data_IF_558983507954
#
_entry.id   IF_558983507954
#
_cell.length_a   1.000
_cell.length_b   1.000
_cell.length_c   1.000
_cell.angle_alpha   90.00
_cell.angle_beta   90.00
_cell.angle_gamma   90.00
#
_symmetry.space_group_name_H-M   'P 1'
#
loop_
_entity.id
_entity.type
_entity.pdbx_description
1 polymer ?
#
# COMPACT_ATOMS: atom_id res chain seq x y z
N UNK A 1 24.09 12.15 53.96
CA UNK A 1 23.13 12.56 53.14
C UNK A 1 23.33 12.51 51.80
N UNK A 2 24.40 11.47 51.09
CA UNK A 2 24.61 11.74 49.68
C UNK A 2 23.27 11.75 48.53
N UNK A 3 22.91 13.07 48.16
CA UNK A 3 22.00 13.52 46.89
C UNK A 3 22.72 12.40 46.06
N UNK A 4 22.11 11.46 45.87
CA UNK A 4 21.90 10.62 44.60
C UNK A 4 20.55 11.40 44.00
N UNK A 5 21.36 12.33 43.04
CA UNK A 5 21.11 12.56 41.92
C UNK A 5 20.28 11.58 40.85
N UNK A 6 18.66 10.97 41.27
CA UNK A 6 18.13 9.77 40.52
C UNK A 6 17.65 10.86 39.23
N UNK A 7 18.96 10.43 38.08
CA UNK A 7 18.48 10.92 36.72
C UNK A 7 17.40 9.88 36.50
N UNK A 8 16.68 10.14 35.95
CA UNK A 8 14.95 9.95 35.55
C UNK A 8 15.37 8.54 34.43
N UNK A 9 15.36 7.04 34.30
CA UNK A 9 15.62 6.75 33.19
C UNK A 9 14.55 6.99 32.44
N UNK A 10 14.62 7.55 31.20
CA UNK A 10 14.21 7.84 29.69
C UNK A 10 13.00 6.75 29.91
N UNK A 11 11.79 7.18 30.10
CA UNK A 11 10.22 5.86 29.61
C UNK A 11 9.59 7.03 28.65
N UNK A 12 8.75 5.05 27.86
CA UNK A 12 7.88 5.95 26.75
C UNK A 12 6.52 7.09 27.39
N UNK A 13 6.47 8.08 26.57
CA UNK A 13 5.58 9.12 27.27
C UNK A 13 3.99 8.70 26.65
N UNK A 14 3.75 7.17 25.80
CA UNK A 14 2.51 6.73 25.88
C UNK A 14 2.18 5.57 26.89
N UNK A 15 3.26 4.83 26.63
CA UNK A 15 3.11 3.15 28.41
C UNK A 15 3.76 3.72 29.31
N UNK A 16 4.32 4.54 29.33
CA UNK A 16 5.54 5.01 30.86
C UNK A 16 6.35 4.00 30.86
N UNK A 17 6.75 2.75 30.29
CA UNK A 17 7.61 2.02 30.11
C UNK A 17 8.80 2.23 29.56
N UNK A 18 10.02 1.79 29.97
CA UNK A 18 11.61 1.93 29.56
C UNK A 18 11.87 1.16 28.49
N UNK A 19 13.03 1.20 27.90
CA UNK A 19 13.36 0.54 27.49
C UNK A 19 13.57 -1.20 26.72
N UNK A 20 13.09 -1.58 28.02
CA UNK A 20 12.78 -3.11 28.53
C UNK A 20 11.73 -3.80 27.38
N UNK A 21 10.99 -2.98 26.64
CA UNK A 21 9.62 -2.91 26.48
C UNK A 21 9.98 -2.97 24.93
N UNK A 22 10.94 -2.30 24.59
CA UNK A 22 11.42 -2.30 23.27
C UNK A 22 11.89 -0.56 22.88
N UNK A 23 13.25 -0.38 21.64
CA UNK A 23 13.77 0.85 21.69
C UNK A 23 13.02 1.52 21.61
N UNK A 24 13.11 2.91 22.41
CA UNK A 24 13.05 4.33 22.66
C UNK A 24 13.65 5.28 22.03
N UNK A 25 12.75 5.94 20.83
CA UNK A 25 12.86 6.59 19.96
C UNK A 25 12.29 7.97 20.35
N UNK A 26 12.93 9.11 19.33
CA UNK A 26 12.63 10.84 19.47
C UNK A 26 11.81 10.76 18.49
N UNK A 27 10.33 10.85 18.17
CA UNK A 27 9.77 11.16 16.68
C UNK A 27 9.54 12.11 16.65
N UNK A 28 10.05 13.28 17.45
CA UNK A 28 9.48 14.74 17.18
C UNK A 28 10.61 15.73 17.96
N UNK A 29 10.28 17.06 17.98
CA UNK A 29 10.67 18.20 18.46
C UNK A 29 10.24 18.47 19.64
N UNK A 30 9.71 17.76 20.38
CA UNK A 30 9.56 17.25 21.84
C UNK A 30 10.84 17.25 22.88
N UNK A 31 10.88 18.36 23.73
CA UNK A 31 12.13 17.90 25.40
C UNK A 31 11.60 17.33 25.94
N UNK A 32 12.40 16.90 27.15
CA UNK A 32 12.34 16.46 28.43
C UNK A 32 11.90 14.70 27.90
N UNK A 33 11.17 14.58 29.42
CA UNK A 33 10.51 13.32 29.21
C UNK A 33 9.52 12.83 28.11
N UNK A 34 8.79 14.11 27.68
CA UNK A 34 8.04 13.55 26.72
C UNK A 34 8.53 13.29 25.02
N UNK A 35 9.52 13.52 25.20
CA UNK A 35 10.55 13.17 23.98
C UNK A 35 10.21 11.60 23.45
N UNK A 36 10.12 10.99 24.08
CA UNK A 36 10.92 9.28 23.91
C UNK A 36 9.35 8.83 23.61
N UNK A 37 9.61 7.60 22.95
CA UNK A 37 8.28 7.22 22.42
C UNK A 37 8.65 5.35 22.10
N UNK A 38 7.98 4.10 22.50
CA UNK A 38 8.54 3.21 21.66
C UNK A 38 7.71 3.56 20.22
N UNK A 39 8.58 2.73 19.12
CA UNK A 39 7.90 2.49 17.75
C UNK A 39 6.43 2.36 17.81
N UNK A 40 6.47 0.79 18.49
CA UNK A 40 4.49 0.42 18.58
C UNK A 40 3.53 1.24 19.14
N UNK A 41 4.23 1.64 20.28
CA UNK A 41 3.15 2.36 20.74
C UNK A 41 3.20 3.79 19.85
N UNK A 42 3.60 4.47 19.35
CA UNK A 42 3.74 5.29 18.53
C UNK A 42 2.90 5.30 17.10
N UNK A 43 3.36 3.90 16.15
CA UNK A 43 2.26 3.24 15.60
C UNK A 43 0.64 3.15 15.47
N UNK A 44 0.33 2.76 16.78
CA UNK A 44 -0.47 2.24 17.89
C UNK A 44 -1.38 3.78 17.77
N UNK A 45 -0.48 4.86 18.50
CA UNK A 45 -1.85 6.15 18.94
C UNK A 45 -1.86 6.59 17.50
N UNK A 46 -0.79 6.87 16.35
CA UNK A 46 -1.18 7.63 14.91
C UNK A 46 -2.56 6.72 14.54
N UNK A 47 -2.50 5.44 14.64
CA UNK A 47 -3.78 4.52 14.09
C UNK A 47 -4.78 5.03 14.68
N UNK A 48 -4.53 4.80 15.93
CA UNK A 48 -6.11 5.49 17.03
C UNK A 48 -6.59 6.78 16.91
N UNK A 49 -5.32 7.61 16.67
CA UNK A 49 -5.65 8.93 16.70
C UNK A 49 -6.28 9.78 15.27
N UNK A 50 -5.51 8.92 14.70
CA UNK A 50 -5.80 9.45 12.94
C UNK A 50 -4.88 10.56 12.75
N UNK A 51 -3.58 10.58 13.00
CA UNK A 51 -3.47 12.08 13.49
C UNK A 51 -1.42 11.32 12.89
N UNK A 52 -0.92 12.32 11.96
CA UNK A 52 0.59 11.83 11.28
C UNK A 52 1.25 13.28 12.42
N UNK A 53 0.79 14.00 12.92
CA UNK A 53 1.70 14.90 13.75
C UNK A 53 1.38 14.73 15.46
N UNK A 54 2.94 15.06 15.85
CA UNK A 54 2.90 15.40 17.43
C UNK A 54 1.82 16.54 17.88
N UNK A 55 0.81 16.38 18.66
CA UNK A 55 -0.06 17.12 19.07
C UNK A 55 0.49 18.63 20.26
N UNK A 56 1.90 17.81 20.50
CA UNK A 56 2.24 19.32 21.36
C UNK A 56 3.20 19.98 20.45
N UNK A 57 3.76 19.62 19.39
CA UNK A 57 5.05 20.65 18.68
C UNK A 57 4.88 20.86 17.04
N UNK A 58 3.72 20.28 16.89
CA UNK A 58 2.79 20.07 16.04
C UNK A 58 3.90 19.57 14.84
N UNK A 59 4.61 18.65 14.48
CA UNK A 59 5.95 18.28 14.05
C UNK A 59 5.19 17.14 13.00
N UNK A 60 5.19 16.63 12.09
CA UNK A 60 5.09 15.41 11.67
C UNK A 60 5.68 14.28 11.58
N UNK A 61 5.37 13.44 11.69
CA UNK A 61 6.28 12.13 12.71
C UNK A 61 7.14 11.60 11.25
N UNK A 62 7.81 11.19 10.88
CA UNK A 62 8.47 10.14 9.65
C UNK A 62 8.44 9.13 10.24
N UNK A 63 7.30 8.57 9.55
CA UNK A 63 6.85 6.98 9.28
C UNK A 63 7.32 6.74 7.78
N UNK A 64 8.05 5.37 7.70
CA UNK A 64 8.31 5.24 6.37
C UNK A 64 7.73 3.81 6.65
N UNK A 65 7.52 2.94 5.09
CA UNK A 65 7.42 1.45 4.72
C UNK A 65 8.64 0.94 4.43
N UNK A 66 9.60 0.06 5.20
CA UNK A 66 10.46 -0.60 5.30
C UNK A 66 10.55 -1.94 3.99
N UNK A 67 9.74 -3.20 4.64
CA UNK A 67 9.40 -3.90 3.65
C UNK A 67 8.00 -4.49 3.63
N UNK A 68 7.74 -5.72 3.02
CA UNK A 68 6.37 -6.45 3.42
C UNK A 68 7.02 -7.46 4.25
N UNK A 69 5.57 -7.97 5.14
CA UNK A 69 5.67 -8.98 6.02
C UNK A 69 5.69 -10.52 5.42
N UNK A 70 6.32 -11.31 6.41
CA UNK A 70 6.66 -12.44 5.87
C UNK A 70 5.10 -12.93 5.25
N UNK A 71 4.96 -13.61 4.31
CA UNK A 71 3.86 -14.52 3.77
C UNK A 71 2.94 -14.93 4.99
N UNK A 72 3.55 -15.72 5.52
CA UNK A 72 2.35 -16.08 7.21
C UNK A 72 2.44 -15.38 8.05
N UNK A 73 2.35 -13.91 8.09
CA UNK A 73 2.76 -13.31 8.77
C UNK A 73 1.07 -12.26 8.14
N UNK A 74 1.05 -12.22 7.06
CA UNK A 74 0.04 -11.75 6.30
C UNK A 74 -1.88 -11.63 6.83
N UNK A 75 -2.21 -10.21 6.98
CA UNK A 75 -3.14 -9.87 7.52
C UNK A 75 -4.28 -9.98 6.39
N UNK A 76 -5.57 -10.24 6.71
CA UNK A 76 -6.41 -10.26 5.63
C UNK A 76 -7.21 -8.87 5.99
N UNK A 77 -7.81 -8.29 4.96
CA UNK A 77 -8.62 -7.22 4.95
C UNK A 77 -10.45 -7.75 4.70
N UNK A 78 -10.76 -7.08 4.89
CA UNK A 78 -12.51 -7.36 5.11
C UNK A 78 -12.70 -6.81 2.94
N UNK A 79 -12.75 -7.84 2.40
CA UNK A 79 -13.14 -7.28 1.25
C UNK A 79 -15.15 -7.18 1.01
N UNK A 80 -14.78 -5.88 0.68
CA UNK A 80 -16.70 -5.79 0.43
C UNK A 80 -17.53 -6.77 -0.71
N UNK A 81 -18.80 -7.43 -0.70
CA UNK A 81 -19.51 -7.62 -1.65
C UNK A 81 -19.21 -7.18 -2.91
N UNK A 82 -19.27 -5.79 -3.41
CA UNK A 82 -19.59 -4.85 -4.60
C UNK A 82 -17.41 -5.17 -5.24
N UNK A 83 -16.40 -5.02 -3.90
CA UNK A 83 -15.30 -5.29 -4.54
C UNK A 83 -14.91 -6.56 -5.07
N UNK A 84 -15.28 -7.90 -4.30
CA UNK A 84 -15.17 -9.13 -4.87
C UNK A 84 -16.10 -9.25 -6.36
N UNK A 85 -17.20 -8.74 -7.19
CA UNK A 85 -17.95 -8.76 -8.06
C UNK A 85 -16.48 -8.31 -8.37
N UNK A 86 -16.40 -7.43 -8.53
CA UNK A 86 -15.56 -6.34 -9.80
C UNK A 86 -13.73 -7.05 -9.93
N UNK A 87 -13.37 -7.38 -8.62
CA UNK A 87 -12.21 -8.17 -8.53
C UNK A 87 -12.36 -9.64 -9.96
N UNK A 88 -13.75 -10.38 -9.81
CA UNK A 88 -13.82 -11.28 -10.44
C UNK A 88 -14.03 -10.90 -11.93
N UNK A 89 -15.31 -9.82 -12.31
CA UNK A 89 -14.92 -9.51 -13.42
C UNK A 89 -13.66 -8.78 -14.12
N UNK A 90 -12.53 -8.20 -13.72
CA UNK A 90 -11.35 -8.18 -14.06
C UNK A 90 -10.94 -9.06 -14.22
N UNK A 91 -10.72 -10.26 -13.35
CA UNK A 91 -10.25 -10.90 -13.74
C UNK A 91 -10.79 -12.13 -14.81
N UNK A 92 -11.93 -11.98 -15.21
CA UNK A 92 -13.10 -12.89 -16.27
C UNK A 92 -12.26 -11.74 -17.33
N UNK A 93 -12.32 -10.68 -17.54
CA UNK A 93 -12.64 -9.66 -18.76
C UNK A 93 -11.00 -9.95 -19.04
N UNK A 94 -9.98 -9.93 -18.13
CA UNK A 94 -8.32 -10.01 -18.62
C UNK A 94 -8.31 -11.50 -19.00
N UNK A 95 -8.91 -12.25 -18.80
CA UNK A 95 -8.66 -13.89 -19.21
C UNK A 95 -9.47 -13.88 -20.92
N UNK A 96 -10.09 -13.34 -20.90
CA UNK A 96 -11.08 -13.05 -22.09
C UNK A 96 -10.33 -12.45 -22.87
N UNK A 97 -9.86 -10.66 -22.92
CA UNK A 97 -8.93 -10.65 -23.57
C UNK A 97 -7.79 -10.68 -24.12
N UNK A 98 -7.35 -12.24 -23.02
CA UNK A 98 -5.65 -12.31 -23.10
C UNK A 98 -6.02 -13.54 -24.65
N UNK A 99 -7.54 -13.99 -24.26
CA UNK A 99 -7.65 -15.48 -25.10
C UNK A 99 -8.15 -14.54 -26.60
N UNK A 100 -8.78 -13.16 -26.83
CA UNK A 100 -8.84 -13.19 -28.05
C UNK A 100 -7.72 -12.04 -28.74
N UNK A 101 -7.16 -11.60 -27.86
CA UNK A 101 -5.62 -11.26 -28.58
C UNK A 101 -4.90 -12.46 -28.72
N UNK A 102 -4.63 -13.22 -27.90
CA UNK A 102 -4.01 -14.41 -28.55
C UNK A 102 -4.68 -15.38 -29.89
N UNK A 103 -6.03 -15.14 -30.18
CA UNK A 103 -6.25 -15.51 -31.35
C UNK A 103 -6.50 -14.72 -32.21
N UNK A 104 -6.30 -13.67 -31.94
CA UNK A 104 -6.36 -12.10 -33.42
C UNK A 104 -5.36 -12.72 -34.08
N UNK A 105 -3.69 -12.66 -32.83
CA UNK A 105 -2.70 -12.04 -33.47
C UNK A 105 -2.00 -14.02 -34.20
N UNK A 106 -2.38 -14.73 -33.70
CA UNK A 106 -2.21 -15.85 -34.41
C UNK A 106 -2.92 -15.88 -35.77
N UNK A 107 -4.34 -16.08 -36.28
CA UNK A 107 -4.60 -15.08 -37.24
C UNK A 107 -4.27 -14.45 -38.19
N UNK A 108 -4.07 -13.40 -37.25
CA UNK A 108 -2.88 -12.65 -38.44
C UNK A 108 -1.37 -12.82 -38.62
N UNK A 109 -1.06 -14.04 -37.92
CA UNK A 109 0.65 -13.92 -38.34
C UNK A 109 0.35 -14.92 -38.82
N UNK A 110 -0.50 -16.14 -38.61
CA UNK A 110 -0.23 -17.63 -39.02
C UNK A 110 -0.57 -17.56 -40.56
N UNK A 111 0.48 -18.79 -41.91
CA UNK A 111 0.21 -18.43 -43.13
C UNK A 111 -0.71 -19.46 -43.26
N UNK A 112 -1.21 -20.60 -42.28
CA UNK A 112 -2.10 -21.23 -42.85
C UNK A 112 -3.71 -20.65 -42.80
N UNK A 113 -3.97 -19.46 -41.87
CA UNK A 113 -4.51 -18.86 -41.79
C UNK A 113 -5.03 -17.78 -43.10
N UNK A 114 -4.24 -17.75 -44.31
CA UNK A 114 -4.03 -16.63 -45.25
C UNK A 114 -5.35 -16.57 -45.90
N UNK A 115 -6.27 -17.67 -46.59
CA UNK A 115 -7.04 -18.19 -46.89
C UNK A 115 -8.72 -17.46 -46.49
N UNK A 116 -8.34 -18.03 -44.51
CA UNK A 116 -9.67 -17.63 -43.61
C UNK A 116 -9.56 -16.12 -43.80
N UNK A 117 -8.28 -15.08 -44.01
CA UNK A 117 -8.21 -14.20 -44.16
C UNK A 117 -9.29 -13.22 -45.20
N UNK A 118 -9.16 -13.29 -46.22
CA UNK A 118 -9.84 -12.99 -47.29
C UNK A 118 -11.54 -13.09 -47.83
N UNK A 119 -11.95 -14.14 -46.62
CA UNK A 119 -13.10 -14.13 -46.24
C UNK A 119 -13.93 -12.93 -45.52
N UNK A 120 -15.24 -12.44 -46.37
CA UNK A 120 -15.34 -11.28 -45.56
C UNK A 120 -16.83 -11.63 -44.35
N UNK A 121 -17.41 -12.76 -44.02
CA UNK A 121 -17.31 -13.30 -43.29
C UNK A 121 -16.20 -12.92 -41.74
N UNK A 122 -14.88 -13.58 -42.15
CA UNK A 122 -13.80 -13.39 -41.00
C UNK A 122 -13.72 -11.86 -40.66
N UNK A 123 -13.86 -11.21 -41.73
CA UNK A 123 -13.13 -9.63 -41.52
C UNK A 123 -14.67 -8.97 -40.58
N UNK A 124 -15.49 -9.13 -41.24
CA UNK A 124 -16.41 -8.84 -39.73
C UNK A 124 -16.47 -9.61 -38.49
N UNK A 125 -16.11 -10.37 -38.48
CA UNK A 125 -15.73 -11.33 -37.22
C UNK A 125 -14.45 -10.46 -36.41
N UNK A 126 -12.95 -10.18 -36.95
CA UNK A 126 -12.25 -9.68 -36.60
C UNK A 126 -12.66 -7.97 -36.32
N UNK A 127 -13.71 -6.86 -36.70
CA UNK A 127 -14.24 -5.97 -36.29
C UNK A 127 -14.64 -6.12 -34.83
N UNK A 128 -15.66 -7.15 -34.74
CA UNK A 128 -16.55 -7.42 -33.58
C UNK A 128 -15.55 -7.83 -32.63
N UNK A 129 -13.87 -8.58 -32.72
CA UNK A 129 -13.63 -9.12 -31.86
C UNK A 129 -12.88 -7.66 -31.39
N UNK A 130 -12.51 -7.10 -31.84
CA UNK A 130 -11.37 -6.15 -31.61
C UNK A 130 -12.35 -4.66 -30.86
N UNK A 131 -13.55 -4.45 -31.29
CA UNK A 131 -15.07 -3.74 -30.55
C UNK A 131 -14.94 -4.18 -29.25
N UNK A 132 -15.09 -5.72 -29.27
CA UNK A 132 -15.24 -6.26 -27.75
C UNK A 132 -13.64 -6.00 -27.14
N UNK A 133 -12.59 -6.46 -27.33
CA UNK A 133 -11.54 -6.26 -26.85
C UNK A 133 -11.11 -4.78 -26.11
N UNK A 134 -11.57 -4.03 -27.29
CA UNK A 134 -11.90 -2.25 -26.55
C UNK A 134 -13.17 -2.07 -25.47
N UNK A 135 -14.00 -2.32 -25.55
CA UNK A 135 -14.98 -2.68 -24.32
C UNK A 135 -14.40 -3.34 -23.06
N UNK A 136 -13.63 -4.72 -23.12
CA UNK A 136 -13.37 -5.37 -22.48
C UNK A 136 -11.88 -4.04 -21.50
N UNK A 137 -11.20 -4.02 -22.37
CA UNK A 137 -9.99 -2.89 -21.65
C UNK A 137 -10.72 -1.63 -20.66
N UNK A 138 -11.88 -1.12 -21.79
CA UNK A 138 -12.45 -0.01 -21.08
C UNK A 138 -13.26 -0.35 -19.65
N UNK A 139 -13.82 -1.56 -19.09
CA UNK A 139 -14.14 -1.87 -18.21
C UNK A 139 -13.08 -2.11 -16.91
N UNK A 140 -11.82 -2.76 -17.94
CA UNK A 140 -10.97 -3.62 -16.51
C UNK A 140 -10.62 -1.95 -16.14
N UNK A 141 -10.52 -0.83 -17.25
CA UNK A 141 -9.68 -0.02 -16.58
C UNK A 141 -10.59 1.09 -15.94
N UNK A 142 -12.02 1.39 -15.57
CA UNK A 142 -13.38 1.35 -15.18
C UNK A 142 -13.04 0.42 -13.57
N UNK A 143 -13.22 -0.58 -13.56
CA UNK A 143 -13.29 -1.55 -12.87
C UNK A 143 -11.83 -1.69 -11.67
N UNK A 144 -10.71 -1.27 -12.34
CA UNK A 144 -9.59 -1.65 -11.88
C UNK A 144 -8.84 -0.73 -10.73
N UNK A 145 -9.68 0.48 -10.64
CA UNK A 145 -9.81 1.34 -9.50
C UNK A 145 -9.86 0.79 -8.24
N UNK A 146 -10.88 -0.13 -8.29
CA UNK A 146 -11.63 -0.94 -7.07
C UNK A 146 -10.74 -1.70 -6.25
N UNK A 147 -9.85 -2.39 -7.44
CA UNK A 147 -9.01 -3.55 -6.92
C UNK A 147 -8.05 -3.29 -6.91
N UNK A 148 -7.31 -1.95 -7.20
CA UNK A 148 -6.21 -1.08 -6.85
C UNK A 148 -6.00 -0.84 -5.36
N UNK A 149 -7.66 -0.19 -5.38
CA UNK A 149 -8.06 0.38 -3.37
C UNK A 149 -7.86 -0.64 -3.09
N UNK A 150 -8.26 -1.46 -3.39
CA UNK A 150 -8.20 -3.28 -2.36
C UNK A 150 -6.71 -3.29 -2.19
N UNK A 151 -5.61 -3.63 -3.10
CA UNK A 151 -4.21 -3.64 -2.78
C UNK A 151 -4.35 -2.70 -2.15
N UNK A 152 -4.15 -1.54 -2.03
CA UNK A 152 -3.72 -0.63 -1.61
C UNK A 152 -3.91 -0.54 -0.26
N UNK A 153 -5.22 -1.30 0.43
CA UNK A 153 -5.61 -1.49 1.72
C UNK A 153 -4.92 -2.17 2.26
N UNK A 154 -4.57 -3.14 1.68
CA UNK A 154 -3.87 -4.46 1.88
C UNK A 154 -2.45 -4.80 2.34
N UNK A 155 -2.05 -3.40 1.21
CA UNK A 155 -0.59 -3.52 1.36
C UNK A 155 -0.30 -2.61 2.77
N UNK A 156 -0.89 -1.77 3.16
CA UNK A 156 -0.96 -0.41 4.45
C UNK A 156 -1.08 -1.60 5.73
N UNK A 157 -1.77 -2.50 5.30
CA UNK A 157 -1.85 -3.67 6.46
C UNK A 157 -0.59 -4.78 6.78
N UNK A 158 0.01 -5.42 5.53
CA UNK A 158 0.79 -6.04 5.39
C UNK A 158 2.20 -5.17 4.88
N UNK A 159 2.37 -4.51 4.98
CA UNK A 159 3.94 -3.59 4.90
C UNK A 159 4.34 -3.33 6.73
N UNK A 160 5.81 -3.37 6.71
CA UNK A 160 6.25 -3.08 8.36
C UNK A 160 6.47 -1.66 8.26
N UNK A 161 6.31 -1.21 9.35
CA UNK A 161 6.38 0.43 9.03
C UNK A 161 7.44 0.91 9.90
N UNK A 162 8.33 1.45 9.97
CA UNK A 162 9.41 2.19 10.50
C UNK A 162 9.55 3.45 10.56
N UNK A 163 9.58 3.92 12.31
CA UNK A 163 9.56 5.59 12.56
C UNK A 163 10.87 5.79 12.85
N UNK A 164 11.33 6.89 12.17
CA UNK A 164 12.34 7.74 12.27
C UNK A 164 12.71 8.64 13.16
N UNK A 165 13.65 8.64 14.62
CA UNK A 165 14.25 9.78 14.90
C UNK A 165 14.03 10.95 13.99
N UNK A 166 13.56 12.03 15.49
CA UNK A 166 13.72 13.33 14.72
C UNK A 166 15.24 13.68 14.61
N UNK A 167 15.60 14.47 13.80
CA UNK A 167 17.23 14.72 13.66
C UNK A 167 17.37 16.15 13.51
N UNK A 168 17.49 17.24 14.96
CA UNK A 168 18.05 18.45 14.81
C UNK A 168 19.09 19.00 13.75
N UNK A 169 19.71 18.44 13.57
CA UNK A 169 20.60 18.88 12.28
C UNK A 169 19.98 19.32 10.89
N UNK A 170 19.24 18.85 10.71
CA UNK A 170 18.68 18.78 9.19
C UNK A 170 17.85 19.97 9.43
N UNK A 171 16.86 20.73 10.24
CA UNK A 171 16.60 22.32 10.47
C UNK A 171 17.29 22.80 10.62
N UNK A 172 18.64 22.80 10.95
CA UNK A 172 19.86 24.07 10.90
C UNK A 172 20.20 24.31 9.33
N UNK A 173 20.31 23.17 8.95
CA UNK A 173 20.56 23.25 7.02
C UNK A 173 19.75 23.86 6.76
N UNK A 174 18.10 23.91 6.63
CA UNK A 174 17.13 24.35 6.52
C UNK A 174 17.05 25.95 6.70
N UNK A 175 17.28 26.59 7.92
CA UNK A 175 17.20 28.02 8.34
C UNK A 175 18.24 28.83 7.54
#
# INVERSE_FOLDING_TARGET
SSSETCIPTPSCRICFQGAEQGDLLNPCRCDGSVRHTHQHCLLKWISERGSWTCELCCYRFQVVAINMKRPWQWQAVNITLVEKVQMVAVFLGSLFLVASISWLLWSALSPQAVWQRRDVLFQICYGMYGFMDLVCVGLIVHEGAAVYSVLLRWRAVNLHWDVRSYDKAKDMEEA
#
